data_IF_534318785947
#
_entry.id   IF_534318785947
#
_cell.length_a   1.000
_cell.length_b   1.000
_cell.length_c   1.000
_cell.angle_alpha   90.00
_cell.angle_beta   90.00
_cell.angle_gamma   90.00
#
_symmetry.space_group_name_H-M   'P 1'
#
loop_
_entity.id
_entity.type
_entity.pdbx_description
1 polymer ?
#
# COMPACT_ATOMS: atom_id res chain seq x y z
N UNK A 1 0.21 19.73 -30.82
CA UNK A 1 0.24 20.99 -30.00
C UNK A 1 -0.79 21.49 -29.31
N UNK A 2 0.47 21.39 -28.11
CA UNK A 2 0.11 21.99 -26.76
C UNK A 2 -1.45 21.81 -25.85
N UNK A 3 -1.08 21.45 -24.86
CA UNK A 3 -0.38 21.72 -23.51
C UNK A 3 -1.91 20.87 -22.23
N UNK A 4 -0.95 20.32 -21.58
CA UNK A 4 -1.52 20.00 -20.20
C UNK A 4 -2.00 20.87 -19.79
N UNK A 5 -3.32 20.46 -18.95
CA UNK A 5 -3.93 20.97 -17.54
C UNK A 5 -4.22 19.94 -16.06
N UNK A 6 -3.34 19.44 -15.46
CA UNK A 6 -3.85 18.50 -14.46
C UNK A 6 -4.15 19.87 -13.83
N UNK A 7 -5.39 19.56 -13.45
CA UNK A 7 -5.91 20.79 -11.57
C UNK A 7 -5.34 19.87 -10.37
N UNK A 8 -4.32 20.64 -9.63
CA UNK A 8 -4.22 20.69 -8.47
C UNK A 8 -5.37 21.38 -8.11
N UNK A 9 -6.15 20.99 -6.89
CA UNK A 9 -7.36 21.60 -5.71
C UNK A 9 -5.97 22.19 -5.06
N UNK A 10 -6.26 23.11 -5.08
CA UNK A 10 -6.12 23.88 -3.92
C UNK A 10 -6.92 23.96 -2.87
N UNK A 11 -6.60 23.55 -1.33
CA UNK A 11 -7.29 24.15 -0.34
C UNK A 11 -7.26 25.45 -0.12
N UNK A 12 -8.13 26.41 -0.52
CA UNK A 12 -8.82 27.51 0.66
C UNK A 12 -9.07 28.06 1.84
N UNK A 13 -7.43 28.16 2.48
CA UNK A 13 -7.85 28.40 3.92
C UNK A 13 -8.96 29.47 3.99
N UNK A 14 -10.18 29.28 4.62
CA UNK A 14 -10.67 30.77 5.26
C UNK A 14 -10.51 30.39 7.01
N UNK A 15 -10.12 31.87 7.02
CA UNK A 15 -9.74 32.26 8.58
C UNK A 15 -11.12 33.08 9.28
N UNK A 16 -11.74 32.43 9.96
CA UNK A 16 -12.15 33.21 10.92
C UNK A 16 -12.95 32.66 12.04
N UNK A 17 -12.44 32.39 13.24
CA UNK A 17 -12.79 31.83 14.58
C UNK A 17 -13.74 30.69 14.95
N UNK A 18 -13.16 29.56 15.20
CA UNK A 18 -13.26 28.98 16.92
C UNK A 18 -14.18 28.32 16.74
N UNK A 19 -13.72 26.98 16.40
CA UNK A 19 -14.20 25.84 16.72
C UNK A 19 -12.88 24.80 15.75
N UNK A 20 -12.17 23.80 17.06
CA UNK A 20 -10.98 23.02 16.86
C UNK A 20 -11.93 21.48 16.12
N UNK A 21 -12.37 21.96 14.76
CA UNK A 21 -12.87 20.93 13.87
C UNK A 21 -11.52 20.46 14.29
N UNK A 22 -11.23 19.00 14.55
CA UNK A 22 -9.94 18.14 14.27
C UNK A 22 -9.70 17.77 12.53
N UNK A 23 -9.11 17.85 11.75
CA UNK A 23 -8.85 17.20 10.56
C UNK A 23 -9.18 15.81 10.66
N UNK A 24 -10.08 15.45 10.53
CA UNK A 24 -10.16 13.65 10.42
C UNK A 24 -9.72 14.01 8.80
N UNK A 25 -8.47 13.34 8.82
CA UNK A 25 -8.04 12.65 8.03
C UNK A 25 -8.95 11.76 7.41
N UNK A 26 -9.22 12.58 6.28
CA UNK A 26 -10.38 11.16 4.49
C UNK A 26 -9.35 11.06 4.28
N UNK A 27 -9.92 9.14 3.90
CA UNK A 27 -9.18 8.37 3.13
C UNK A 27 -9.37 9.19 1.93
N UNK A 28 -7.71 9.27 0.82
CA UNK A 28 -7.73 9.26 -0.08
C UNK A 28 -8.24 8.27 -1.26
N UNK A 29 -9.45 8.24 -2.00
CA UNK A 29 -9.70 7.45 -3.24
C UNK A 29 -8.74 7.56 -4.27
N UNK A 30 -7.95 6.27 -4.35
CA UNK A 30 -6.85 6.21 -5.31
C UNK A 30 -7.07 5.87 -7.09
N UNK A 31 -8.42 4.66 -6.65
CA UNK A 31 -8.99 4.28 -7.55
C UNK A 31 -10.53 3.56 -7.46
N UNK A 32 -11.12 3.84 -8.31
CA UNK A 32 -12.75 3.72 -8.52
C UNK A 32 -13.16 2.97 -9.30
N UNK A 33 -14.33 2.51 -9.77
CA UNK A 33 -14.77 1.92 -11.13
C UNK A 33 -16.20 1.72 -10.87
N UNK A 34 -17.12 2.76 -11.05
CA UNK A 34 -18.59 3.04 -11.78
C UNK A 34 -19.16 2.12 -12.56
N UNK A 35 -18.49 1.53 -13.44
CA UNK A 35 -18.62 0.92 -14.99
C UNK A 35 -19.98 1.98 -16.02
N UNK A 36 -19.20 3.46 -15.48
CA UNK A 36 -20.33 3.98 -16.28
C UNK A 36 -19.16 4.22 -17.80
N UNK A 37 -18.22 4.06 -17.84
CA UNK A 37 -17.53 4.34 -18.94
C UNK A 37 -17.54 3.60 -20.16
N UNK A 38 -18.45 2.29 -19.40
CA UNK A 38 -18.62 1.00 -20.58
C UNK A 38 -20.02 0.86 -21.13
N UNK A 39 -19.91 0.03 -22.61
CA UNK A 39 -21.19 -0.17 -23.12
C UNK A 39 -22.01 -1.08 -22.71
N UNK A 40 -23.22 -0.79 -22.23
CA UNK A 40 -23.93 -1.43 -21.65
C UNK A 40 -23.85 -2.71 -22.79
N UNK A 41 -24.39 -4.28 -22.26
CA UNK A 41 -23.93 -5.60 -23.23
C UNK A 41 -22.31 -5.50 -23.40
N UNK A 42 -21.46 -5.09 -22.82
CA UNK A 42 -20.00 -5.36 -23.61
C UNK A 42 -19.51 -6.42 -22.53
N UNK A 43 -18.62 -7.30 -22.94
CA UNK A 43 -17.81 -7.99 -22.04
C UNK A 43 -16.59 -6.50 -21.68
N UNK A 44 -16.49 -7.34 -19.98
CA UNK A 44 -15.74 -5.77 -19.25
C UNK A 44 -14.11 -6.25 -19.45
N UNK A 45 -13.44 -7.11 -19.83
CA UNK A 45 -12.13 -7.90 -19.89
C UNK A 45 -11.64 -6.30 -21.07
N UNK A 46 -10.34 -6.32 -21.03
CA UNK A 46 -9.85 -5.54 -21.76
C UNK A 46 -10.36 -3.71 -21.65
N UNK A 47 -11.45 -4.03 -20.78
CA UNK A 47 -11.61 -2.45 -20.60
C UNK A 47 -11.51 -1.47 -19.11
N UNK A 48 -10.41 -0.63 -19.37
CA UNK A 48 -10.41 -0.05 -17.71
C UNK A 48 -9.59 -0.65 -16.64
N UNK A 49 -9.01 -1.54 -17.53
CA UNK A 49 -7.71 -2.27 -16.28
C UNK A 49 -8.18 -3.88 -15.78
N UNK A 50 -9.52 -3.97 -16.18
CA UNK A 50 -10.13 -5.75 -16.34
C UNK A 50 -9.89 -6.63 -16.98
N UNK A 51 -9.57 -7.21 -16.24
CA UNK A 51 -8.85 -8.94 -17.33
C UNK A 51 -9.94 -9.83 -16.79
N UNK A 52 -9.67 -11.34 -17.88
CA UNK A 52 -10.48 -12.17 -16.73
C UNK A 52 -9.21 -13.42 -16.55
N UNK A 53 -9.88 -14.12 -15.52
CA UNK A 53 -8.42 -15.06 -14.85
C UNK A 53 -8.20 -16.04 -15.56
N UNK A 54 -6.67 -15.73 -15.74
CA UNK A 54 -5.72 -16.29 -16.45
C UNK A 54 -5.52 -16.09 -18.51
N UNK A 55 -6.15 -14.83 -18.26
CA UNK A 55 -6.72 -13.85 -19.58
C UNK A 55 -7.48 -15.10 -20.30
N UNK A 56 -8.17 -16.13 -19.82
CA UNK A 56 -9.21 -16.86 -19.86
C UNK A 56 -10.72 -15.92 -20.44
N UNK A 57 -10.56 -15.89 -22.17
CA UNK A 57 -12.02 -15.25 -22.47
C UNK A 57 -13.40 -15.84 -22.08
N UNK A 58 -13.42 -16.96 -21.41
CA UNK A 58 -14.64 -17.59 -21.31
C UNK A 58 -14.84 -17.26 -20.00
N UNK A 59 -14.31 -16.45 -19.31
CA UNK A 59 -14.40 -16.09 -18.00
C UNK A 59 -15.01 -14.65 -17.78
N UNK A 60 -15.66 -13.86 -18.67
CA UNK A 60 -15.55 -12.73 -19.30
C UNK A 60 -17.24 -12.20 -18.37
N UNK A 61 -17.15 -11.33 -17.49
CA UNK A 61 -18.16 -10.75 -17.57
C UNK A 61 -19.15 -9.86 -17.34
N UNK A 62 -19.99 -9.47 -17.93
CA UNK A 62 -21.00 -8.25 -18.74
C UNK A 62 -21.00 -6.57 -17.71
N UNK A 63 -21.38 -5.95 -18.28
CA UNK A 63 -21.56 -4.84 -18.16
C UNK A 63 -22.99 -4.38 -18.30
N UNK A 64 -24.16 -4.03 -18.05
CA UNK A 64 -25.44 -4.14 -17.74
C UNK A 64 -26.02 -3.24 -17.25
N UNK A 65 -26.93 -2.73 -17.96
CA UNK A 65 -27.84 -1.52 -17.39
C UNK A 65 -29.29 -2.23 -16.75
N UNK A 66 -29.42 -3.33 -16.30
CA UNK A 66 -30.76 -3.49 -15.89
C UNK A 66 -30.70 -3.42 -14.27
N UNK A 67 -29.94 -3.36 -13.68
CA UNK A 67 -29.90 -2.08 -12.56
C UNK A 67 -28.59 -1.56 -12.33
N UNK A 68 -28.35 -0.51 -11.51
CA UNK A 68 -27.18 -0.10 -11.00
C UNK A 68 -27.33 1.00 -9.45
N UNK A 69 -26.35 0.93 -8.77
CA UNK A 69 -26.56 1.54 -7.35
C UNK A 69 -26.76 3.10 -7.49
N UNK A 70 -25.54 3.81 -8.80
CA UNK A 70 -25.56 5.16 -9.02
C UNK A 70 -25.26 4.76 -10.40
N UNK A 71 -25.75 5.84 -11.27
CA UNK A 71 -25.65 6.42 -12.58
C UNK A 71 -26.54 5.24 -13.44
N UNK A 72 -26.09 4.44 -14.32
CA UNK A 72 -26.72 3.60 -15.32
C UNK A 72 -26.34 2.17 -15.78
N UNK A 73 -24.74 1.89 -15.14
CA UNK A 73 -24.31 0.63 -15.24
C UNK A 73 -24.22 -0.10 -13.95
N UNK A 74 -23.70 -1.09 -14.05
CA UNK A 74 -23.18 -1.93 -13.01
C UNK A 74 -22.50 -3.45 -13.74
N UNK A 75 -21.39 -4.02 -13.15
CA UNK A 75 -20.99 -5.64 -13.63
C UNK A 75 -22.24 -6.91 -13.19
N UNK A 76 -22.35 -7.30 -14.12
CA UNK A 76 -23.17 -8.39 -13.98
C UNK A 76 -22.03 -9.73 -13.64
N UNK A 77 -22.08 -10.47 -12.58
CA UNK A 77 -21.13 -11.47 -12.12
C UNK A 77 -22.34 -12.61 -11.94
N UNK A 78 -21.87 -13.55 -13.30
CA UNK A 78 -22.75 -14.81 -13.27
C UNK A 78 -22.31 -15.70 -13.69
N UNK A 79 -23.09 -16.83 -14.66
CA UNK A 79 -22.27 -17.91 -15.06
C UNK A 79 -21.63 -18.62 -14.01
N UNK A 80 -20.08 -19.08 -15.04
CA UNK A 80 -18.80 -19.18 -14.76
C UNK A 80 -17.92 -17.67 -14.78
N UNK A 81 -18.64 -16.55 -14.49
CA UNK A 81 -17.69 -15.67 -14.64
C UNK A 81 -16.55 -15.12 -13.82
N UNK A 82 -15.16 -15.02 -14.04
CA UNK A 82 -14.66 -14.72 -13.08
C UNK A 82 -13.25 -13.41 -13.60
N UNK A 83 -13.91 -12.46 -13.81
CA UNK A 83 -13.21 -11.02 -13.70
C UNK A 83 -12.70 -10.49 -12.76
N UNK A 84 -11.44 -10.03 -12.95
CA UNK A 84 -10.66 -9.74 -12.08
C UNK A 84 -9.84 -8.04 -12.57
N UNK A 85 -9.75 -7.66 -11.20
CA UNK A 85 -8.74 -6.37 -11.62
C UNK A 85 -7.21 -6.50 -11.02
N UNK A 86 -6.51 -6.72 -11.55
CA UNK A 86 -4.79 -6.21 -11.35
C UNK A 86 -4.61 -5.12 -11.28
N UNK A 87 -4.41 -4.87 -9.86
CA UNK A 87 -3.56 -3.21 -9.26
C UNK A 87 -2.65 -3.46 -9.88
N UNK A 88 -1.26 -4.61 -9.53
CA UNK A 88 0.12 -3.94 -10.11
C UNK A 88 0.12 -3.97 -11.50
N UNK A 89 -0.81 -4.76 -12.04
CA UNK A 89 -0.80 -4.54 -13.69
C UNK A 89 -0.92 -3.20 -14.38
N UNK A 90 -1.77 -2.79 -13.50
CA UNK A 90 -2.83 -1.29 -14.03
C UNK A 90 -1.68 -0.41 -13.09
N UNK A 91 -0.46 -0.27 -12.53
CA UNK A 91 0.69 0.16 -12.29
C UNK A 91 0.47 1.31 -10.36
N UNK A 92 -0.67 0.47 -9.91
CA UNK A 92 -0.46 0.59 -8.55
C UNK A 92 0.14 -0.34 -7.62
N UNK A 93 1.00 -0.13 -6.50
CA UNK A 93 1.82 -0.48 -5.59
C UNK A 93 0.96 -0.24 -4.56
N UNK A 94 0.72 -1.59 -3.49
CA UNK A 94 -0.21 -1.83 -2.83
C UNK A 94 0.49 -2.23 -1.57
N UNK A 95 1.90 -1.97 -1.01
CA UNK A 95 2.47 -2.90 -0.41
C UNK A 95 2.74 -2.29 0.84
N UNK A 96 2.20 -1.22 1.90
CA UNK A 96 2.65 -0.54 2.76
C UNK A 96 1.32 0.06 3.03
N UNK A 97 1.21 0.41 4.66
CA UNK A 97 0.11 1.28 5.18
C UNK A 97 -1.42 0.46 5.25
N UNK A 98 -2.73 1.96 5.28
CA UNK A 98 -4.08 0.71 5.65
C UNK A 98 -4.56 1.23 4.51
N UNK A 99 -5.86 0.43 3.86
CA UNK A 99 -6.39 0.04 2.65
C UNK A 99 -8.03 0.04 3.04
N UNK A 100 -8.72 0.63 2.34
CA UNK A 100 -9.88 0.36 2.12
C UNK A 100 -10.71 0.29 0.75
N UNK A 101 -11.28 -1.18 0.65
CA UNK A 101 -11.71 -1.93 -0.18
C UNK A 101 -13.13 -1.97 -0.31
N UNK A 102 -13.97 -0.83 -0.66
CA UNK A 102 -15.71 -0.90 -1.11
C UNK A 102 -15.79 -1.50 -2.50
N UNK A 103 -16.97 -2.28 -2.43
CA UNK A 103 -17.95 -2.83 -3.46
C UNK A 103 -19.20 -2.67 -3.08
N UNK A 104 -19.99 -2.26 -3.68
CA UNK A 104 -21.56 -2.81 -3.50
C UNK A 104 -22.04 -3.29 -4.29
N UNK A 105 -22.55 -4.37 -3.50
CA UNK A 105 -23.33 -5.54 -4.22
C UNK A 105 -25.06 -5.56 -3.61
N UNK A 106 -25.44 -6.32 -4.92
CA UNK A 106 -26.99 -6.24 -5.15
C UNK A 106 -26.91 -7.32 -5.52
N UNK A 107 -27.70 -8.69 -4.42
CA UNK A 107 -28.24 -10.03 -4.75
C UNK A 107 -29.50 -10.30 -4.87
N UNK A 108 -30.09 -10.28 -6.00
CA UNK A 108 -31.19 -10.78 -6.44
C UNK A 108 -31.61 -12.22 -5.51
N UNK A 109 -32.97 -12.05 -4.97
CA UNK A 109 -33.19 -12.95 -3.70
C UNK A 109 -33.47 -14.13 -4.50
N UNK A 110 -34.20 -13.70 -6.02
CA UNK A 110 -34.38 -15.62 -7.10
C UNK A 110 -33.24 -15.57 -7.32
N UNK A 111 -31.72 -15.20 -7.20
CA UNK A 111 -30.19 -15.81 -7.85
C UNK A 111 -30.28 -17.25 -7.09
N UNK A 112 -30.84 -18.14 -8.34
CA UNK A 112 -30.10 -19.67 -8.17
C UNK A 112 -28.97 -19.65 -8.53
N UNK A 113 -28.84 -20.07 -7.74
CA UNK A 113 -27.42 -20.94 -7.08
C UNK A 113 -27.41 -22.23 -6.67
N UNK A 114 -27.37 -23.74 -7.29
CA UNK A 114 -26.36 -24.39 -6.84
C UNK A 114 -25.09 -23.93 -6.42
N UNK A 115 -24.61 -23.28 -7.06
CA UNK A 115 -23.20 -22.66 -6.51
C UNK A 115 -23.46 -20.88 -6.68
N UNK A 116 -22.59 -20.08 -6.03
CA UNK A 116 -22.59 -19.21 -5.49
C UNK A 116 -21.62 -17.61 -5.98
N UNK A 117 -21.77 -16.87 -6.11
CA UNK A 117 -20.86 -16.07 -6.31
C UNK A 117 -19.73 -15.44 -5.22
N UNK A 118 -18.57 -14.76 -5.47
CA UNK A 118 -17.79 -14.43 -4.82
C UNK A 118 -17.16 -13.04 -4.52
N UNK A 119 -16.86 -12.20 -3.37
CA UNK A 119 -15.66 -10.99 -3.79
C UNK A 119 -14.22 -11.88 -3.16
N UNK A 120 -13.14 -11.73 -3.85
CA UNK A 120 -12.01 -12.36 -3.16
C UNK A 120 -11.10 -10.90 -3.42
N UNK A 121 -9.97 -11.10 -2.46
CA UNK A 121 -8.84 -10.65 -2.76
C UNK A 121 -8.02 -11.12 -2.31
N UNK A 122 -6.52 -10.80 -3.52
CA UNK A 122 -5.38 -11.40 -3.18
C UNK A 122 -4.56 -10.80 -3.04
N UNK A 123 -3.63 -11.10 -2.09
CA UNK A 123 -1.70 -10.65 -1.73
C UNK A 123 -0.71 -11.46 -2.72
N UNK A 124 -0.97 -12.06 -3.44
CA UNK A 124 -0.64 -12.52 -4.41
C UNK A 124 -0.98 -12.95 -6.27
N UNK A 125 -0.84 -12.19 -7.14
CA UNK A 125 -1.44 -13.02 -8.07
C UNK A 125 -0.57 -12.44 -9.38
N UNK A 126 -0.40 -13.78 -10.62
CA UNK A 126 0.04 -13.34 -11.59
C UNK A 126 -0.99 -14.55 -12.57
N UNK A 127 -1.27 -14.03 -14.03
CA UNK A 127 -1.94 -14.87 -14.38
C UNK A 127 -0.87 -16.44 -15.21
N UNK A 128 -1.32 -17.47 -14.82
CA UNK A 128 -1.05 -18.76 -14.83
C UNK A 128 -0.07 -19.24 -13.51
N UNK A 129 -0.20 -18.40 -12.61
CA UNK A 129 0.26 -18.49 -10.71
C UNK A 129 1.58 -17.72 -10.79
N UNK A 130 2.34 -16.91 -9.64
CA UNK A 130 1.69 -17.60 -8.34
C UNK A 130 0.41 -17.35 -8.02
N UNK A 131 -0.35 -17.49 -7.36
CA UNK A 131 -2.26 -17.07 -6.63
C UNK A 131 -2.31 -17.36 -5.56
N UNK A 132 -2.67 -16.15 -4.37
CA UNK A 132 -2.92 -16.20 -2.68
C UNK A 132 -3.53 -15.58 -2.49
N UNK A 133 -4.73 -16.05 -1.88
CA UNK A 133 -5.89 -15.55 -1.26
C UNK A 133 -5.82 -14.83 -0.02
N UNK A 134 -6.38 -13.54 0.05
CA UNK A 134 -6.47 -13.07 1.43
C UNK A 134 -7.65 -12.98 2.60
N UNK A 135 -8.70 -12.81 1.21
CA UNK A 135 -9.78 -12.88 1.40
C UNK A 135 -11.17 -13.00 0.60
N UNK A 136 -11.74 -14.01 1.22
CA UNK A 136 -12.63 -14.58 0.65
C UNK A 136 -14.13 -14.62 1.03
N UNK A 137 -15.21 -13.91 0.39
CA UNK A 137 -16.32 -13.36 0.48
C UNK A 137 -17.60 -14.42 -0.18
N UNK A 138 -18.32 -15.54 0.64
CA UNK A 138 -19.01 -16.15 -0.03
C UNK A 138 -20.80 -15.86 -0.45
N UNK A 139 -21.10 -15.11 -1.10
CA UNK A 139 -22.74 -14.80 -1.15
C UNK A 139 -23.53 -15.86 -1.46
N UNK A 140 -24.02 -16.49 -0.24
CA UNK A 140 -25.02 -18.07 -0.61
C UNK A 140 -26.55 -17.77 -0.14
N UNK A 141 -27.90 -17.78 -1.65
CA UNK A 141 -29.07 -17.30 -1.78
C UNK A 141 -29.64 -18.92 -0.95
N UNK A 142 -28.77 -20.25 -1.11
CA UNK A 142 -29.39 -21.17 -1.09
C UNK A 142 -29.11 -21.04 0.43
N UNK A 143 -28.62 -20.68 1.53
CA UNK A 143 -28.49 -20.85 3.05
C UNK A 143 -28.84 -19.13 3.32
N UNK A 144 -29.01 -18.27 2.65
CA UNK A 144 -30.02 -17.18 2.71
C UNK A 144 -28.31 -16.17 3.42
N UNK A 145 -27.09 -16.64 3.65
CA UNK A 145 -26.22 -16.22 4.23
C UNK A 145 -24.76 -15.87 3.49
N UNK A 146 -24.12 -14.50 4.02
CA UNK A 146 -23.20 -13.87 3.47
C UNK A 146 -21.72 -14.59 4.39
N UNK A 147 -21.19 -15.68 3.87
CA UNK A 147 -20.05 -16.76 4.79
C UNK A 147 -17.91 -15.70 4.37
N UNK A 148 -17.53 -15.56 5.49
CA UNK A 148 -16.77 -15.49 5.50
C UNK A 148 -15.92 -16.75 5.04
N UNK A 149 -15.50 -17.15 4.08
CA UNK A 149 -15.18 -18.48 3.81
C UNK A 149 -13.88 -19.10 4.47
N UNK A 150 -13.80 -20.63 5.01
CA UNK A 150 -12.95 -21.00 5.74
C UNK A 150 -13.27 -20.81 7.26
N UNK A 151 -13.94 -20.21 7.71
CA UNK A 151 -13.98 -20.04 9.14
C UNK A 151 -15.49 -19.92 9.63
N UNK A 152 -16.53 -20.50 8.93
CA UNK A 152 -17.90 -20.41 9.55
C UNK A 152 -18.02 -19.21 10.00
N UNK A 153 -17.44 -17.78 9.88
CA UNK A 153 -17.78 -16.83 10.24
C UNK A 153 -19.13 -16.54 9.16
N UNK A 154 -20.39 -15.54 9.67
CA UNK A 154 -21.20 -15.57 8.83
C UNK A 154 -22.11 -14.49 9.44
N UNK A 155 -22.96 -13.36 7.85
CA UNK A 155 -23.98 -12.56 8.70
C UNK A 155 -25.10 -13.19 7.33
N UNK A 156 -26.29 -12.93 7.72
CA UNK A 156 -27.84 -12.77 6.91
C UNK A 156 -27.60 -12.24 5.74
N UNK A 157 -27.64 -13.08 4.39
CA UNK A 157 -27.79 -12.21 3.11
C UNK A 157 -28.73 -11.47 3.25
N UNK A 158 -28.39 -9.90 3.10
CA UNK A 158 -29.25 -9.51 2.72
C UNK A 158 -29.47 -9.41 0.86
N UNK A 159 -30.58 -9.43 0.32
CA UNK A 159 -30.91 -9.80 -1.02
C UNK A 159 -32.10 -8.17 -1.33
N UNK A 160 -32.06 -8.12 -2.90
CA UNK A 160 -32.85 -7.16 -3.36
C UNK A 160 -32.56 -6.13 -2.74
N UNK A 161 -31.60 -5.53 -2.66
CA UNK A 161 -30.77 -4.14 -2.07
C UNK A 161 -29.40 -4.00 -2.40
N UNK A 162 -29.15 -2.98 -2.48
CA UNK A 162 -27.45 -2.22 -2.45
C UNK A 162 -27.03 -2.66 -1.03
N UNK A 163 -25.97 -3.30 -0.74
CA UNK A 163 -25.09 -3.48 0.26
C UNK A 163 -23.87 -3.40 0.05
N UNK A 164 -23.06 -2.32 1.04
CA UNK A 164 -21.85 -2.40 1.17
C UNK A 164 -20.86 -3.72 1.73
N UNK A 165 -19.93 -4.15 0.53
CA UNK A 165 -19.14 -5.00 1.06
C UNK A 165 -17.93 -4.35 1.22
N UNK A 166 -17.47 -4.52 2.72
CA UNK A 166 -15.97 -3.36 3.21
C UNK A 166 -15.20 -3.89 3.43
N UNK A 167 -13.87 -4.17 2.82
CA UNK A 167 -12.56 -4.40 3.63
C UNK A 167 -11.53 -3.32 4.10
N UNK A 168 -11.37 -3.15 5.34
CA UNK A 168 -10.80 -2.78 5.67
C UNK A 168 -8.93 -3.18 5.90
N UNK A 169 -7.83 -3.08 6.10
CA UNK A 169 -6.59 -3.95 5.49
C UNK A 169 -5.69 -2.73 6.06
N UNK A 170 -5.14 -3.83 7.14
CA UNK A 170 -3.89 -2.85 7.67
C UNK A 170 -2.27 -3.82 7.43
N UNK A 171 -1.67 -3.07 6.23
CA UNK A 171 -0.29 -4.11 6.23
C UNK A 171 1.02 -4.19 6.95
N UNK A 172 1.02 -3.02 7.97
CA UNK A 172 1.83 -2.73 8.77
C UNK A 172 1.52 -3.52 10.10
N UNK A 173 0.33 -4.07 10.18
CA UNK A 173 0.05 -4.85 11.17
C UNK A 173 -0.77 -6.37 10.68
N UNK A 174 -0.07 -6.55 9.40
CA UNK A 174 -0.59 -7.99 8.67
C UNK A 174 -2.04 -8.00 9.56
N UNK A 175 -3.24 -7.89 8.71
CA UNK A 175 -4.35 -7.58 9.61
C UNK A 175 -5.26 -7.19 8.52
N UNK A 176 -6.56 -7.88 8.29
CA UNK A 176 -7.63 -7.13 7.61
C UNK A 176 -9.34 -7.22 9.03
N UNK A 177 -10.06 -5.85 8.61
CA UNK A 177 -11.50 -6.33 9.13
C UNK A 177 -12.17 -6.26 7.82
N UNK A 178 -12.79 -7.40 8.55
CA UNK A 178 -14.23 -7.56 6.95
C UNK A 178 -15.77 -7.30 7.11
N UNK A 179 -17.12 -6.60 6.59
CA UNK A 179 -17.88 -5.33 6.85
C UNK A 179 -18.57 -6.45 5.64
N UNK A 180 -19.79 -6.70 6.17
CA UNK A 180 -21.18 -6.36 4.94
C UNK A 180 -22.23 -6.32 6.04
N UNK A 181 -22.50 -4.79 5.27
CA UNK A 181 -23.88 -3.72 5.42
C UNK A 181 -23.70 -3.40 6.69
N UNK A 182 -22.27 -2.90 7.24
CA UNK A 182 -22.05 -2.14 7.93
C UNK A 182 -21.21 -3.22 9.35
N UNK A 183 -22.14 -4.05 9.45
CA UNK A 183 -22.11 -5.02 10.34
C UNK A 183 -20.61 -5.61 9.82
N UNK A 184 -19.37 -6.14 11.46
CA UNK A 184 -18.42 -6.78 11.29
C UNK A 184 -18.91 -8.43 10.97
N UNK A 185 -18.36 -8.62 10.11
CA UNK A 185 -18.22 -10.14 10.09
C UNK A 185 -17.18 -11.36 10.23
N UNK A 186 -15.75 -10.61 9.91
CA UNK A 186 -14.38 -10.78 10.96
C UNK A 186 -13.49 -9.90 11.11
N UNK A 187 -12.01 -10.27 11.47
CA UNK A 187 -11.14 -9.74 11.78
C UNK A 187 -10.32 -10.80 11.86
N UNK A 188 -9.04 -10.83 10.54
CA UNK A 188 -7.99 -12.26 10.70
C UNK A 188 -6.95 -11.15 10.45
N UNK A 189 -6.12 -12.14 10.51
CA UNK A 189 -4.45 -12.04 9.59
C UNK A 189 -4.55 -11.74 8.07
N UNK A 190 -4.19 -10.81 7.56
CA UNK A 190 -4.08 -10.74 5.58
C UNK A 190 -3.54 -11.83 5.11
N UNK A 191 -2.14 -12.12 5.47
CA UNK A 191 -1.77 -13.08 4.71
C UNK A 191 -1.66 -14.53 4.87
N UNK A 192 -1.72 -14.87 6.24
CA UNK A 192 -1.82 -16.18 6.82
C UNK A 192 -3.54 -16.45 7.04
N UNK A 193 -4.64 -16.17 6.80
CA UNK A 193 -6.01 -16.63 6.81
C UNK A 193 -6.42 -18.07 6.06
N UNK A 194 -6.50 -17.59 4.51
CA UNK A 194 -7.24 -18.67 3.70
C UNK A 194 -6.00 -19.77 3.55
N UNK A 195 -4.77 -19.21 3.07
CA UNK A 195 -3.23 -19.95 3.13
C UNK A 195 -2.10 -19.42 3.51
N UNK A 196 -1.49 -20.55 4.35
CA UNK A 196 -0.15 -19.76 5.18
C UNK A 196 0.68 -19.12 3.85
N UNK A 197 0.95 -17.69 4.03
CA UNK A 197 2.19 -17.77 3.61
C UNK A 197 1.91 -16.42 2.61
N UNK A 198 2.15 -16.16 1.28
CA UNK A 198 2.04 -14.43 0.82
C UNK A 198 2.45 -13.83 0.34
N UNK A 199 2.18 -12.42 0.31
CA UNK A 199 3.10 -10.92 0.74
C UNK A 199 1.67 -9.83 1.43
N UNK A 200 2.47 -9.18 1.90
CA UNK A 200 2.06 -8.13 2.63
C UNK A 200 1.89 -7.41 1.48
N UNK A 201 1.02 -7.59 0.29
CA UNK A 201 0.72 -6.65 -0.24
C UNK A 201 -0.99 -6.65 -0.83
N UNK A 202 -1.62 -5.79 -1.45
CA UNK A 202 -2.80 -6.01 -2.17
C UNK A 202 -2.63 -5.72 -3.89
N UNK A 203 -2.48 -7.33 -4.34
CA UNK A 203 -2.12 -7.72 -5.81
C UNK A 203 -3.74 -7.34 -6.92
N UNK A 204 -4.80 -8.33 -6.62
CA UNK A 204 -5.95 -8.40 -6.77
C UNK A 204 -7.27 -8.43 -6.57
N UNK A 205 -8.02 -7.88 -7.37
CA UNK A 205 -9.75 -8.17 -6.99
C UNK A 205 -10.31 -9.17 -7.77
N UNK A 206 -10.63 -9.83 -7.76
CA UNK A 206 -11.49 -11.01 -8.07
C UNK A 206 -13.29 -10.95 -7.75
N UNK A 207 -13.84 -11.11 -9.14
CA UNK A 207 -15.30 -11.16 -8.88
C UNK A 207 -15.58 -12.15 -9.41
N UNK A 208 -15.92 -13.48 -9.22
CA UNK A 208 -16.11 -14.67 -9.39
C UNK A 208 -17.48 -14.85 -8.54
N UNK A 209 -18.07 -15.81 -10.42
CA UNK A 209 -19.41 -16.75 -10.17
C UNK A 209 -19.28 -18.16 -10.44
N UNK A 210 -19.57 -18.75 -9.58
CA UNK A 210 -19.86 -20.29 -9.45
C UNK A 210 -21.05 -21.12 -10.36
N UNK A 211 -21.72 -21.01 -11.43
CA UNK A 211 -22.87 -21.30 -12.21
C UNK A 211 -23.99 -20.41 -11.40
N UNK A 212 -23.77 -19.26 -10.95
CA UNK A 212 -24.98 -18.33 -10.62
C UNK A 212 -25.24 -17.66 -11.53
N UNK A 213 -27.07 -17.46 -11.16
CA UNK A 213 -28.12 -16.66 -12.58
C UNK A 213 -27.28 -15.75 -12.77
N UNK A 214 -27.27 -14.48 -11.44
CA UNK A 214 -26.98 -12.66 -11.48
C UNK A 214 -26.64 -12.43 -10.12
N UNK A 215 -25.38 -11.78 -9.44
CA UNK A 215 -25.11 -11.14 -8.78
C UNK A 215 -24.95 -9.52 -8.92
N UNK A 216 -24.72 -8.43 -8.96
CA UNK A 216 -24.34 -7.00 -9.40
C UNK A 216 -23.56 -6.63 -8.41
N UNK A 217 -21.93 -6.15 -8.95
CA UNK A 217 -21.84 -5.07 -8.44
C UNK A 217 -21.39 -3.72 -9.01
N UNK A 218 -21.73 -2.80 -8.33
CA UNK A 218 -21.08 -1.42 -8.30
C UNK A 218 -20.51 -0.84 -7.89
N UNK A 219 -20.13 0.37 -8.33
CA UNK A 219 -19.25 1.42 -7.53
C UNK A 219 -18.20 1.00 -6.48
N UNK A 220 -17.35 0.38 -7.56
CA UNK A 220 -16.24 -0.06 -6.66
C UNK A 220 -15.11 0.93 -6.22
N UNK A 221 -14.24 1.09 -5.12
CA UNK A 221 -13.13 2.02 -4.43
C UNK A 221 -12.58 1.29 -3.50
N UNK A 222 -11.16 1.74 -4.00
CA UNK A 222 -9.96 1.68 -3.03
C UNK A 222 -9.08 2.74 -2.97
N UNK A 223 -9.65 2.84 -1.29
CA UNK A 223 -9.03 4.02 -0.64
C UNK A 223 -7.66 3.89 0.09
N UNK A 224 -7.12 4.58 0.64
CA UNK A 224 -5.78 4.69 1.05
C UNK A 224 -6.55 5.40 2.73
N UNK A 225 -6.36 4.82 3.84
CA UNK A 225 -7.11 5.46 5.21
C UNK A 225 -6.15 5.58 5.95
N UNK A 226 -5.10 5.55 5.37
CA UNK A 226 -4.02 5.31 6.53
C UNK A 226 -2.79 5.58 5.81
N UNK A 227 -1.43 6.28 6.86
CA UNK A 227 -0.45 6.39 5.55
C UNK A 227 0.48 5.27 6.38
N UNK A 228 0.90 4.63 5.04
CA UNK A 228 2.22 3.98 4.47
C UNK A 228 3.30 4.72 5.22
N UNK A 229 4.23 4.27 6.30
CA UNK A 229 5.35 4.38 6.51
C UNK A 229 5.91 5.61 6.04
N UNK A 230 6.62 6.56 5.67
CA UNK A 230 7.69 6.98 4.46
C UNK A 230 8.64 5.78 4.76
N UNK A 231 8.96 5.36 3.31
CA UNK A 231 10.22 4.70 3.56
C UNK A 231 11.52 5.33 3.46
N UNK A 232 12.15 4.92 4.61
CA UNK A 232 13.50 5.58 4.81
C UNK A 232 14.57 5.23 4.52
N UNK A 233 15.24 6.03 3.77
CA UNK A 233 16.44 5.75 3.08
C UNK A 233 17.61 4.89 3.78
N UNK A 234 18.01 3.81 2.84
CA UNK A 234 19.22 3.18 3.61
C UNK A 234 20.53 4.00 3.07
N UNK A 235 21.52 2.77 3.37
CA UNK A 235 23.44 3.52 2.73
C UNK A 235 23.80 2.24 2.72
N UNK A 236 24.47 2.74 1.22
CA UNK A 236 25.39 1.80 0.54
C UNK A 236 26.47 2.51 0.74
N UNK A 237 27.55 1.91 0.75
CA UNK A 237 28.83 2.16 0.48
C UNK A 237 29.38 1.41 -1.43
N UNK A 238 29.87 2.56 -1.88
CA UNK A 238 29.70 2.00 -3.78
C UNK A 238 31.35 2.13 -4.25
N UNK A 239 32.32 2.36 -2.50
CA UNK A 239 33.52 2.23 -2.96
C UNK A 239 34.69 2.74 -1.94
N UNK A 240 35.82 2.48 -1.89
CA UNK A 240 36.50 1.85 -0.23
C UNK A 240 38.14 2.15 -0.06
N UNK A 241 38.37 2.92 -1.46
CA UNK A 241 39.82 2.96 -1.50
C UNK A 241 40.69 3.52 -0.58
N UNK A 242 41.53 3.00 -0.09
CA UNK A 242 42.43 4.04 1.01
C UNK A 242 43.08 4.86 0.02
N UNK A 243 43.30 6.29 0.75
CA UNK A 243 43.73 7.41 0.19
C UNK A 243 42.42 8.14 -1.06
N UNK A 244 42.10 7.67 -0.88
CA UNK A 244 40.66 7.72 -2.01
C UNK A 244 39.22 8.36 -1.32
N UNK A 245 38.60 8.79 -2.12
CA UNK A 245 36.92 9.52 -1.43
C UNK A 245 36.60 8.15 -1.29
N UNK A 246 35.78 7.93 -0.08
CA UNK A 246 34.82 6.81 0.29
C UNK A 246 33.44 7.23 -0.33
N UNK A 247 32.68 6.84 -1.20
CA UNK A 247 31.50 6.66 -1.66
C UNK A 247 30.38 6.21 -0.99
N UNK A 248 29.45 6.85 -1.16
CA UNK A 248 27.87 6.92 -0.06
C UNK A 248 26.33 6.90 -1.23
N UNK A 249 26.13 5.95 -1.68
CA UNK A 249 24.72 6.19 -2.27
C UNK A 249 23.71 5.87 -1.26
N UNK A 250 22.89 6.82 -1.14
CA UNK A 250 21.65 6.46 0.00
C UNK A 250 19.98 6.76 -0.85
N UNK A 251 19.72 5.34 -0.51
CA UNK A 251 18.49 5.15 -1.58
C UNK A 251 17.17 4.52 -0.96
N UNK A 252 16.01 4.26 -1.36
CA UNK A 252 14.88 3.97 -0.84
C UNK A 252 14.57 4.67 -0.25
N UNK A 253 14.59 6.11 0.00
CA UNK A 253 13.69 7.23 0.61
C UNK A 253 12.63 7.95 -0.52
N UNK A 254 11.98 8.93 0.38
CA UNK A 254 10.64 9.85 -0.40
C UNK A 254 11.33 10.70 -1.12
N UNK A 255 11.19 11.21 -1.98
CA UNK A 255 11.34 12.70 -2.35
C UNK A 255 11.39 13.65 -1.53
N UNK A 256 12.55 14.45 -1.31
CA UNK A 256 12.15 15.67 -0.23
C UNK A 256 12.41 15.36 1.10
N UNK A 257 12.39 14.64 1.50
CA UNK A 257 13.56 13.82 2.65
C UNK A 257 14.92 14.44 2.47
N UNK A 258 15.27 14.40 4.19
CA UNK A 258 17.01 14.49 4.21
C UNK A 258 17.45 13.74 4.70
N UNK A 259 18.42 13.00 4.70
CA UNK A 259 19.74 12.87 5.34
C UNK A 259 20.94 12.82 5.76
N UNK A 260 21.63 12.54 6.76
CA UNK A 260 22.43 13.07 7.48
C UNK A 260 23.47 11.93 7.60
N UNK A 261 24.70 12.15 7.22
CA UNK A 261 25.71 10.77 7.05
C UNK A 261 26.77 11.67 8.62
N UNK A 262 26.92 10.23 9.23
CA UNK A 262 27.99 10.67 10.70
C UNK A 262 28.78 9.67 10.66
N UNK A 263 29.95 9.83 11.30
CA UNK A 263 31.52 8.73 11.51
C UNK A 263 32.13 8.93 12.77
N UNK A 264 32.00 7.68 13.13
CA UNK A 264 32.92 7.28 14.72
C UNK A 264 33.92 6.25 14.62
N UNK A 265 34.62 6.53 15.30
CA UNK A 265 35.60 5.18 14.90
C UNK A 265 35.03 4.20 16.37
N UNK A 266 34.10 4.48 17.10
CA UNK A 266 33.98 3.66 18.22
C UNK A 266 32.31 3.36 18.27
N UNK A 267 32.22 2.31 17.92
CA UNK A 267 30.91 1.62 17.83
C UNK A 267 29.72 2.37 18.98
N UNK A 268 30.07 1.91 20.12
CA UNK A 268 29.41 2.23 21.13
C UNK A 268 28.66 3.88 21.24
N UNK A 269 29.52 4.59 20.52
CA UNK A 269 28.76 6.00 20.23
C UNK A 269 27.55 6.34 19.24
N UNK A 270 27.75 5.07 18.51
CA UNK A 270 26.47 4.83 17.99
C UNK A 270 25.02 4.21 18.25
N UNK A 271 25.53 3.35 19.39
CA UNK A 271 24.28 2.12 19.93
C UNK A 271 23.12 3.18 21.05
N UNK A 272 23.39 4.49 21.17
CA UNK A 272 22.87 5.44 21.86
C UNK A 272 22.45 6.45 21.53
N UNK A 273 22.08 6.05 19.48
CA UNK A 273 21.49 7.78 18.97
C UNK A 273 20.15 7.58 18.84
N UNK A 274 19.68 6.59 18.79
CA UNK A 274 18.22 6.61 19.09
C UNK A 274 17.73 6.61 20.40
N UNK A 275 18.07 6.31 21.32
CA UNK A 275 17.52 6.57 22.53
C UNK A 275 17.58 8.05 22.44
N UNK A 276 18.80 8.94 22.92
CA UNK A 276 19.11 9.91 22.65
C UNK A 276 18.37 10.82 21.62
N UNK A 277 17.94 10.64 20.57
CA UNK A 277 16.91 11.26 19.43
C UNK A 277 15.73 11.08 19.81
N UNK A 278 15.40 9.94 20.54
CA UNK A 278 13.71 10.06 21.59
C UNK A 278 13.97 11.33 22.65
N UNK A 279 14.81 11.26 22.98
CA UNK A 279 14.93 12.18 24.32
C UNK A 279 15.04 14.01 23.94
N UNK A 280 15.53 13.91 22.79
CA UNK A 280 15.20 15.12 22.63
C UNK A 280 14.57 15.89 21.23
N UNK A 281 13.63 14.91 20.78
CA UNK A 281 12.57 15.45 19.89
C UNK A 281 12.92 15.38 18.40
N UNK A 282 13.82 13.84 17.96
CA UNK A 282 13.89 13.13 16.94
C UNK A 282 13.99 14.52 15.93
N UNK A 283 14.61 16.04 15.66
CA UNK A 283 14.85 16.70 14.76
C UNK A 283 16.64 16.59 14.47
N UNK A 284 16.59 17.08 12.78
CA UNK A 284 18.25 17.21 12.80
C UNK A 284 19.03 17.78 14.01
N UNK A 285 18.46 18.89 14.47
CA UNK A 285 19.12 19.69 15.60
C UNK A 285 19.44 18.60 16.73
N UNK A 286 18.53 17.91 16.70
CA UNK A 286 18.69 17.18 18.19
C UNK A 286 19.87 16.01 17.74
N UNK A 287 20.11 15.27 16.87
CA UNK A 287 20.48 14.28 15.99
C UNK A 287 22.29 15.09 16.62
N UNK A 288 22.22 16.35 15.75
CA UNK A 288 23.68 17.07 16.24
C UNK A 288 24.29 17.03 17.66
N UNK A 289 22.74 17.19 18.59
CA UNK A 289 23.69 16.78 20.25
C UNK A 289 23.90 15.68 20.72
N UNK A 290 23.04 14.31 20.01
CA UNK A 290 22.72 13.14 20.00
C UNK A 290 24.15 12.22 19.99
N UNK A 291 24.92 12.91 19.17
CA UNK A 291 26.10 12.40 18.17
C UNK A 291 27.28 13.40 19.86
N UNK A 292 27.30 14.26 20.10
CA UNK A 292 28.17 14.74 21.28
C UNK A 292 29.51 15.41 20.90
N UNK A 293 30.18 16.08 21.45
CA UNK A 293 31.21 16.57 21.22
C UNK A 293 32.67 15.92 20.39
N UNK A 294 32.54 14.36 20.36
CA UNK A 294 33.24 13.45 19.90
C UNK A 294 33.39 12.90 18.64
N UNK A 295 32.30 13.16 17.69
CA UNK A 295 32.35 13.31 16.36
C UNK A 295 33.27 14.57 15.61
N UNK A 296 34.20 13.71 15.20
CA UNK A 296 34.69 14.98 14.13
C UNK A 296 33.69 14.96 12.58
N UNK A 297 33.65 15.64 12.74
CA UNK A 297 32.77 16.34 11.24
C UNK A 297 31.63 15.70 10.93
N UNK A 298 30.18 16.13 11.03
CA UNK A 298 28.97 15.90 9.85
C UNK A 298 29.80 16.36 8.52
N UNK A 299 29.83 14.55 7.98
CA UNK A 299 30.14 14.91 6.94
C UNK A 299 29.35 15.24 5.97
N UNK A 300 28.03 14.78 6.01
CA UNK A 300 26.91 15.77 4.63
C UNK A 300 25.64 15.68 5.32
N UNK A 301 24.91 16.53 5.01
CA UNK A 301 23.20 16.61 4.91
C UNK A 301 23.27 17.10 3.36
N UNK A 302 21.74 16.40 2.77
CA UNK A 302 21.12 16.23 1.66
C UNK A 302 19.91 16.12 1.69
N UNK A 303 19.06 16.52 0.80
CA UNK A 303 17.84 16.10 -0.14
C UNK A 303 17.73 14.85 -0.86
N UNK A 304 16.93 13.84 -0.61
CA UNK A 304 16.67 13.09 -1.38
C UNK A 304 16.35 13.30 -3.01
N UNK A 305 16.94 13.05 -4.10
CA UNK A 305 16.29 13.46 -5.43
C UNK A 305 14.97 13.39 -5.68
N UNK A 306 14.40 13.82 -6.73
CA UNK A 306 12.53 12.91 -7.31
C UNK A 306 12.56 11.80 -7.15
N UNK A 307 13.94 11.07 -7.11
CA UNK A 307 13.71 9.85 -7.51
C UNK A 307 14.18 9.01 -5.67
N UNK A 308 14.26 9.54 -5.08
CA UNK A 308 14.64 9.28 -3.36
C UNK A 308 15.77 9.05 -3.29
N UNK A 309 16.70 9.06 -4.61
CA UNK A 309 17.99 9.06 -4.40
C UNK A 309 19.56 10.06 -3.60
N UNK A 310 20.37 9.91 -3.20
CA UNK A 310 21.35 10.83 -3.04
C UNK A 310 22.90 10.10 -3.06
N UNK A 311 23.42 10.17 -4.25
CA UNK A 311 25.14 9.79 -3.67
C UNK A 311 26.19 11.02 -3.35
N UNK A 312 26.43 10.96 -2.25
CA UNK A 312 27.97 11.45 -1.43
C UNK A 312 29.02 10.95 -1.31
N UNK A 313 30.13 11.56 -1.54
CA UNK A 313 31.57 11.36 -1.19
C UNK A 313 32.58 12.08 -0.32
N UNK A 314 33.23 11.66 0.18
CA UNK A 314 33.83 12.43 1.44
C UNK A 314 35.75 11.01 1.22
N UNK A 315 36.48 12.49 1.65
CA UNK A 315 38.29 12.10 2.31
C UNK A 315 38.04 11.97 3.42
N UNK A 316 38.22 10.16 3.92
CA UNK A 316 39.04 9.64 4.96
C UNK A 316 39.92 10.41 5.18
N UNK A 317 40.60 10.88 6.18
CA UNK A 317 42.24 11.06 6.47
C UNK A 317 42.99 9.84 6.21
N UNK A 318 44.25 9.75 5.78
CA UNK A 318 45.35 8.61 5.86
C UNK A 318 45.59 8.37 7.53
N UNK A 319 45.36 9.37 8.25
CA UNK A 319 45.66 8.75 9.86
C UNK A 319 44.76 7.46 10.68
N UNK A 320 43.60 7.02 9.50
CA UNK A 320 42.64 6.20 9.95
C UNK A 320 42.94 4.98 9.15
N UNK A 321 43.93 4.59 7.98
CA UNK A 321 44.60 3.13 7.58
C UNK A 321 44.69 2.46 8.21
N UNK A 322 44.16 1.20 7.94
CA UNK A 322 44.38 0.24 9.00
C UNK A 322 42.94 -0.26 10.19
N UNK A 323 42.14 1.32 10.85
CA UNK A 323 41.27 1.24 11.44
C UNK A 323 39.48 0.91 10.68
N UNK A 324 39.01 0.18 11.70
CA UNK A 324 37.20 0.30 11.03
C UNK A 324 36.85 1.69 11.58
N UNK A 325 35.94 2.24 10.78
CA UNK A 325 35.10 3.15 10.55
C UNK A 325 33.69 3.22 10.86
N UNK A 326 32.78 3.44 11.78
CA UNK A 326 31.42 3.32 11.72
C UNK A 326 30.85 4.32 10.56
N UNK A 327 30.18 4.06 10.16
CA UNK A 327 29.03 5.40 9.29
C UNK A 327 27.57 5.30 9.64
N UNK A 328 27.14 6.00 10.23
CA UNK A 328 25.33 6.05 10.38
C UNK A 328 25.31 7.34 9.50
N UNK A 329 23.42 6.62 8.73
CA UNK A 329 22.58 7.72 7.94
C UNK A 329 21.53 7.60 9.10
N UNK A 330 21.05 8.65 8.97
CA UNK A 330 19.92 8.92 9.60
C UNK A 330 18.96 9.76 8.52
N UNK A 331 17.80 9.09 8.38
CA UNK A 331 16.83 9.53 7.33
C UNK A 331 15.39 10.90 8.29
N UNK A 332 15.12 11.61 7.42
CA UNK A 332 14.52 12.80 8.07
C UNK A 332 13.08 12.92 7.48
N UNK A 333 12.14 12.56 7.92
CA UNK A 333 10.72 13.16 7.00
C UNK A 333 10.86 14.65 6.42
N UNK A 334 10.25 15.55 5.74
CA UNK A 334 10.31 16.39 5.33
C UNK A 334 9.74 17.72 6.35
N UNK A 335 8.86 16.80 7.50
CA UNK A 335 8.54 18.30 8.82
C UNK A 335 9.48 17.74 9.99
N UNK A 336 11.04 17.10 9.81
CA UNK A 336 12.27 17.18 10.40
C UNK A 336 12.47 16.31 11.51
N UNK A 337 11.05 15.24 11.51
CA UNK A 337 11.15 13.58 12.34
C UNK A 337 12.31 12.79 11.96
N UNK A 338 12.43 12.10 12.95
CA UNK A 338 13.47 10.70 11.73
C UNK A 338 12.81 9.76 11.96
N UNK A 339 13.00 9.00 10.52
CA UNK A 339 12.19 8.19 9.43
C UNK A 339 12.95 6.83 10.20
N UNK A 340 14.26 6.92 9.84
CA UNK A 340 14.71 5.55 10.37
C UNK A 340 16.31 5.77 10.03
N UNK A 341 17.30 5.32 10.91
CA UNK A 341 18.63 5.07 11.19
C UNK A 341 19.50 3.92 10.56
N UNK A 342 20.59 3.98 9.78
CA UNK A 342 21.66 2.44 9.78
C UNK A 342 22.59 2.74 10.12
N UNK A 343 23.42 1.98 10.46
CA UNK A 343 25.07 2.04 10.82
C UNK A 343 25.62 0.72 9.89
N UNK A 344 26.54 1.47 8.96
CA UNK A 344 27.59 0.51 8.20
C UNK A 344 29.32 0.65 8.84
N UNK A 345 29.58 -0.57 8.98
CA UNK A 345 30.75 -0.62 8.49
C UNK A 345 31.61 -0.60 7.83
N UNK A 346 32.95 0.39 7.83
CA UNK A 346 33.72 0.44 6.84
C UNK A 346 34.81 0.30 7.49
N UNK A 347 35.81 -1.02 6.58
CA UNK A 347 37.50 -1.20 7.11
C UNK A 347 38.14 -0.84 5.86
N UNK A 348 39.04 0.41 5.97
CA UNK A 348 40.22 1.01 5.57
C UNK A 348 41.20 0.10 5.51
N UNK A 349 42.20 0.21 4.24
CA UNK A 349 42.87 -0.42 3.59
C UNK A 349 44.14 0.82 4.44
N UNK A 350 44.85 -0.36 4.64
CA UNK A 350 46.50 0.84 5.52
C UNK A 350 46.83 1.85 4.07
N UNK A 351 46.99 2.87 4.40
CA UNK A 351 47.89 3.93 3.39
C UNK A 351 49.04 3.70 2.94
#
# INVERSE_FOLDING_TARGET
MMMQCATKLSCVAATMAGLAVGSICQGQVVWSDGFEDYASGSGLSGQGGWSTWDDDPTFDSVVTNAIARTGSNAIDIKTDSDTIYVFHHNGLVIDCGQWRVTAWVYTPSDMNAPNDTFFLLLNEYEHGGPQQWSTSIHFSTGTGTVYGDWDNESLPLITDEWVEMRVDIDLENDTQDVYYGGALLYTDAWTNRIAEGGLLQLQCMDLFAYGATSNYFDDITLEQIGSCPPECATLDVVGNNAGSNVRFDVTGGEAGQRYGIFYSPNPDNLAGFNDCMASCGNSLGCARSCLGKDFANQVSVGKLDGNGEASYSTKVPCSVGGKTIYFMVATFNADGTICGSEVVEVTFNPC
#
